data_IF_079222332156
#
_entry.id   IF_079222332156
#
_cell.length_a   1.000
_cell.length_b   1.000
_cell.length_c   1.000
_cell.angle_alpha   90.00
_cell.angle_beta   90.00
_cell.angle_gamma   90.00
#
_symmetry.space_group_name_H-M   'P 1'
#
loop_
_entity.id
_entity.type
_entity.pdbx_description
1 polymer ?
#
# COMPACT_ATOMS: atom_id res chain seq x y z
N UNK A 1 5.49 -18.00 -9.56
CA UNK A 1 5.63 -16.82 -9.42
C UNK A 1 4.59 -16.70 -8.94
N UNK A 2 5.28 -15.74 -7.40
CA UNK A 2 3.85 -15.27 -6.35
C UNK A 2 3.53 -13.66 -6.82
N UNK A 3 2.39 -13.71 -7.11
CA UNK A 3 1.95 -12.58 -7.76
C UNK A 3 1.26 -11.62 -6.53
N UNK A 4 0.96 -10.45 -6.54
CA UNK A 4 0.09 -9.13 -5.55
C UNK A 4 -0.10 -8.61 -6.73
N UNK A 5 -1.69 -8.89 -6.68
CA UNK A 5 -2.61 -7.42 -7.07
C UNK A 5 -3.21 -6.48 -5.86
N UNK A 6 -2.93 -5.31 -5.74
CA UNK A 6 -2.44 -4.41 -5.06
C UNK A 6 -3.89 -2.94 -5.85
N UNK A 7 -4.45 -2.52 -4.37
CA UNK A 7 -5.33 -1.33 -4.94
C UNK A 7 -5.26 -0.06 -3.75
N UNK A 8 -5.59 1.52 -3.92
CA UNK A 8 -6.05 1.84 -2.24
C UNK A 8 -7.20 2.75 -2.84
N UNK A 9 -7.47 2.98 -1.35
CA UNK A 9 -8.63 3.76 -1.05
C UNK A 9 -8.51 4.92 -0.02
N UNK A 10 -8.82 6.52 -0.55
CA UNK A 10 -8.43 7.70 0.32
C UNK A 10 -9.96 8.33 0.19
N UNK A 11 -9.41 9.05 1.11
CA UNK A 11 -10.89 10.12 1.52
C UNK A 11 -10.32 11.74 0.98
N UNK A 12 -11.14 12.17 -0.20
CA UNK A 12 -11.28 13.25 0.02
C UNK A 12 -11.75 14.60 0.90
N UNK A 13 -10.86 15.65 1.32
CA UNK A 13 -11.68 16.60 2.09
C UNK A 13 -12.76 17.17 1.38
N UNK A 14 -12.82 17.49 -0.07
CA UNK A 14 -13.39 18.47 -0.86
C UNK A 14 -14.07 16.79 -1.61
N UNK A 15 -15.27 16.74 -1.40
CA UNK A 15 -16.19 15.55 -2.24
C UNK A 15 -16.19 16.25 -3.80
N UNK A 16 -16.12 17.56 -4.03
CA UNK A 16 -16.14 18.36 -5.43
C UNK A 16 -15.03 17.98 -6.31
N UNK A 17 -13.93 17.66 -5.38
CA UNK A 17 -12.61 17.46 -6.19
C UNK A 17 -11.88 16.00 -6.54
N UNK A 18 -11.20 16.17 -7.28
CA UNK A 18 -9.93 14.86 -7.68
C UNK A 18 -9.03 14.81 -5.93
N UNK A 19 -8.39 13.87 -5.89
CA UNK A 19 -7.72 13.86 -4.64
C UNK A 19 -6.36 14.18 -4.95
N UNK A 20 -5.65 14.91 -3.88
CA UNK A 20 -4.55 16.05 -3.89
C UNK A 20 -3.49 15.41 -2.95
N UNK A 21 -2.87 14.59 -3.05
CA UNK A 21 -1.61 13.91 -1.78
C UNK A 21 -0.70 15.11 -1.24
N UNK A 22 -0.85 16.80 -1.85
CA UNK A 22 -0.32 17.74 -1.38
C UNK A 22 -1.40 17.87 0.05
N UNK A 23 -3.02 17.53 -0.34
CA UNK A 23 -3.57 18.00 1.20
C UNK A 23 -4.07 17.31 2.45
N UNK A 24 -3.61 17.38 3.83
CA UNK A 24 -3.25 16.40 4.57
C UNK A 24 -4.80 15.79 4.85
N UNK A 25 -5.86 16.49 4.70
CA UNK A 25 -6.95 16.46 4.94
C UNK A 25 -7.24 15.03 3.93
N UNK A 26 -6.78 15.39 2.62
CA UNK A 26 -6.83 14.15 1.87
C UNK A 26 -5.64 12.95 2.07
N UNK A 27 -6.73 12.02 2.69
CA UNK A 27 -5.74 10.68 3.63
C UNK A 27 -6.09 9.68 2.98
N UNK A 28 -5.18 8.86 2.26
CA UNK A 28 -5.22 7.36 2.35
C UNK A 28 -5.73 6.53 3.69
N UNK A 29 -6.91 5.80 3.79
CA UNK A 29 -6.99 4.85 4.73
C UNK A 29 -7.38 3.56 4.49
N UNK A 30 -7.29 2.90 3.08
CA UNK A 30 -7.28 1.49 3.02
C UNK A 30 -6.36 1.25 2.06
N UNK A 31 -5.63 0.39 1.89
CA UNK A 31 -4.92 -1.00 0.86
C UNK A 31 -5.34 -2.35 0.82
N UNK A 32 -5.51 -2.31 0.14
CA UNK A 32 -5.89 -4.12 0.05
C UNK A 32 -4.96 -4.34 -1.21
N UNK A 33 -4.93 -5.92 -0.88
CA UNK A 33 -4.12 -7.03 -1.41
C UNK A 33 -4.23 -7.96 -1.61
N UNK A 34 -4.29 -9.02 -2.65
CA UNK A 34 -4.54 -10.22 -2.89
C UNK A 34 -2.95 -10.75 -3.92
N UNK A 35 -2.07 -11.91 -3.07
CA UNK A 35 -1.22 -12.68 -2.80
C UNK A 35 -2.07 -13.83 -4.01
N UNK A 36 -1.12 -14.28 -4.75
CA UNK A 36 -1.64 -15.61 -5.46
C UNK A 36 -0.64 -16.07 -6.17
N UNK A 37 -0.13 -17.33 -6.16
CA UNK A 37 0.81 -18.09 -6.93
C UNK A 37 0.29 -18.21 -8.15
N UNK A 38 0.97 -18.13 -9.42
CA UNK A 38 0.51 -17.85 -10.49
C UNK A 38 0.52 -19.07 -10.84
N UNK A 39 -0.80 -19.49 -11.55
CA UNK A 39 -1.51 -20.65 -11.64
C UNK A 39 -2.52 -21.35 -10.59
N UNK A 40 -2.11 -21.35 -9.28
CA UNK A 40 -2.57 -22.16 -8.69
C UNK A 40 -3.56 -21.22 -7.44
N UNK A 41 -4.86 -21.17 -8.00
CA UNK A 41 -6.26 -20.40 -7.18
C UNK A 41 -6.44 -20.74 -5.57
N UNK A 42 -6.00 -21.48 -5.27
CA UNK A 42 -6.30 -22.29 -3.71
C UNK A 42 -4.78 -21.54 -2.95
N UNK A 43 -3.91 -21.03 -3.52
CA UNK A 43 -3.33 -19.96 -3.10
C UNK A 43 -3.69 -18.77 -2.61
N UNK A 44 -4.33 -18.35 -2.94
CA UNK A 44 -5.10 -16.44 -2.68
C UNK A 44 -5.45 -16.19 -1.08
N UNK A 45 -4.63 -15.56 -1.19
CA UNK A 45 -4.59 -14.45 0.35
C UNK A 45 -5.21 -13.22 -0.06
N UNK A 46 -5.57 -12.55 1.20
CA UNK A 46 -6.77 -11.39 1.00
C UNK A 46 -6.01 -10.73 2.07
N UNK A 47 -5.98 -9.18 1.78
CA UNK A 47 -4.92 -8.67 3.10
C UNK A 47 -5.99 -6.88 3.10
N UNK A 48 -6.43 -6.71 4.35
CA UNK A 48 -6.58 -5.63 4.15
C UNK A 48 -6.18 -4.98 4.91
N UNK A 49 -5.38 -3.79 4.89
CA UNK A 49 -4.92 -2.76 5.97
C UNK A 49 -5.50 -1.46 6.04
N UNK A 50 -6.57 -1.02 7.09
CA UNK A 50 -7.00 -0.26 7.11
C UNK A 50 -6.69 0.93 8.43
N UNK A 51 -6.97 2.22 8.32
CA UNK A 51 -6.62 3.43 9.38
C UNK A 51 -8.71 3.28 9.72
N UNK A 52 -8.87 3.47 10.89
CA UNK A 52 -10.19 3.73 11.73
C UNK A 52 -10.02 2.76 12.90
N UNK A 53 -11.31 2.69 13.81
CA UNK A 53 -12.10 2.28 14.87
C UNK A 53 -13.01 1.26 14.29
N UNK A 54 -13.38 1.52 12.86
CA UNK A 54 -14.39 0.15 12.66
C UNK A 54 -14.17 -0.77 12.84
N UNK A 55 -14.46 -1.87 13.14
CA UNK A 55 -13.97 -3.22 13.04
C UNK A 55 -14.43 -3.66 11.50
N UNK A 56 -13.57 -4.08 10.87
CA UNK A 56 -14.51 -4.68 9.83
C UNK A 56 -13.95 -5.91 9.48
N UNK A 57 -15.09 -6.67 9.03
CA UNK A 57 -15.19 -8.27 9.05
C UNK A 57 -15.62 -9.03 8.09
N UNK A 58 -14.61 -9.80 7.48
CA UNK A 58 -14.79 -10.25 6.34
C UNK A 58 -13.83 -11.61 6.37
N UNK A 59 -14.85 -12.58 5.69
CA UNK A 59 -14.12 -14.01 6.51
C UNK A 59 -12.98 -14.13 5.21
N UNK A 60 -12.07 -15.08 5.78
CA UNK A 60 -11.15 -15.49 5.05
C UNK A 60 -10.39 -14.04 4.48
N UNK A 61 -10.17 -13.34 5.39
CA UNK A 61 -9.04 -12.12 4.88
C UNK A 61 -8.40 -11.80 5.85
N UNK A 62 -7.12 -11.40 5.88
CA UNK A 62 -6.37 -10.87 7.11
C UNK A 62 -6.56 -9.51 7.12
N UNK A 63 -7.15 -8.87 8.18
CA UNK A 63 -7.74 -7.55 8.15
C UNK A 63 -6.87 -7.01 9.43
N UNK A 64 -5.93 -5.85 9.28
CA UNK A 64 -5.39 -5.33 9.88
C UNK A 64 -5.43 -4.02 10.08
N UNK A 65 -5.75 -2.79 11.34
CA UNK A 65 -6.12 -2.07 11.59
C UNK A 65 -4.74 -0.99 12.20
N UNK A 66 -5.44 0.01 11.58
CA UNK A 66 -4.29 1.32 12.00
C UNK A 66 -4.56 2.48 12.81
N UNK A 67 -3.71 2.78 13.68
CA UNK A 67 -4.01 4.47 14.33
C UNK A 67 -4.02 5.71 12.97
N UNK A 68 -2.72 5.54 12.31
CA UNK A 68 -2.32 6.53 11.79
C UNK A 68 -2.22 6.30 10.45
N UNK A 69 -2.06 6.71 9.09
CA UNK A 69 -1.69 6.42 7.38
C UNK A 69 -0.60 6.65 7.48
N UNK A 70 0.35 6.89 8.71
CA UNK A 70 1.77 6.23 8.50
C UNK A 70 1.84 5.30 8.57
N UNK A 71 1.52 4.43 9.82
CA UNK A 71 1.36 3.18 10.25
C UNK A 71 0.86 2.10 9.51
N UNK A 72 -0.22 2.70 8.71
CA UNK A 72 -1.10 1.67 7.78
C UNK A 72 0.18 1.75 6.43
N UNK A 73 1.00 2.78 5.80
CA UNK A 73 1.71 2.93 5.11
C UNK A 73 2.95 1.98 5.08
N UNK A 74 3.50 1.85 6.35
CA UNK A 74 4.72 1.35 7.40
C UNK A 74 4.52 -0.34 6.91
N UNK A 75 3.31 -0.25 7.78
CA UNK A 75 2.87 -2.10 7.85
C UNK A 75 2.35 -2.37 6.36
N UNK A 76 2.51 -1.69 5.51
CA UNK A 76 2.09 -2.38 4.17
C UNK A 76 3.66 -2.55 3.55
N UNK A 77 4.37 -1.86 4.24
CA UNK A 77 5.82 -2.34 2.96
C UNK A 77 6.64 -3.67 4.02
N UNK A 78 6.01 -3.74 5.16
CA UNK A 78 6.46 -4.65 5.63
C UNK A 78 5.88 -6.28 5.21
N UNK A 79 4.25 -5.78 4.96
CA UNK A 79 3.68 -7.10 4.45
C UNK A 79 4.40 -7.20 3.28
N UNK A 80 4.35 -6.67 1.97
CA UNK A 80 5.03 -6.78 0.94
C UNK A 80 6.31 -7.43 1.12
N UNK A 81 7.20 -7.27 2.00
CA UNK A 81 8.81 -7.96 3.11
C UNK A 81 8.16 -9.28 3.16
N UNK A 82 7.24 -9.50 4.19
CA UNK A 82 6.49 -10.48 4.25
C UNK A 82 6.12 -11.67 3.26
N UNK A 83 5.15 -10.95 2.57
CA UNK A 83 4.60 -11.94 1.78
C UNK A 83 6.18 -12.32 0.21
N UNK A 84 7.23 -11.59 0.39
CA UNK A 84 8.19 -11.89 -0.40
C UNK A 84 7.82 -12.12 -2.18
N UNK A 85 6.95 -11.66 -2.65
CA UNK A 85 6.61 -11.68 -3.92
C UNK A 85 7.46 -11.27 -5.07
N UNK A 86 7.41 -11.85 -6.09
CA UNK A 86 7.83 -11.52 -7.54
C UNK A 86 7.62 -10.80 -8.26
N UNK A 87 5.94 -10.64 -8.56
CA UNK A 87 5.65 -9.50 -9.22
C UNK A 87 4.32 -8.92 -8.52
N UNK A 88 4.40 -7.08 -8.48
CA UNK A 88 3.21 -6.63 -8.18
C UNK A 88 2.52 -5.90 -9.41
N UNK A 89 1.11 -6.01 -9.64
CA UNK A 89 -0.07 -6.19 -10.63
C UNK A 89 -1.04 -5.00 -10.23
N UNK A 90 -1.67 -3.68 -10.77
CA UNK A 90 -3.20 -3.20 -10.01
C UNK A 90 -2.89 -2.74 -11.49
N UNK A 91 -4.59 -2.10 -11.16
CA UNK A 91 -4.73 -0.84 -12.24
C UNK A 91 -4.09 0.68 -11.83
N UNK A 92 -3.82 1.30 -12.71
CA UNK A 92 -2.71 2.57 -12.90
C UNK A 92 -1.87 2.51 -11.61
N UNK A 93 -1.64 1.48 -11.11
CA UNK A 93 -0.54 1.91 -9.40
C UNK A 93 0.42 2.39 -9.86
N UNK A 94 0.91 2.42 -10.42
CA UNK A 94 2.50 3.47 -10.94
C UNK A 94 2.65 4.84 -10.90
N UNK A 95 1.23 5.11 -12.02
CA UNK A 95 0.69 6.52 -11.80
C UNK A 95 0.13 7.05 -10.76
N UNK A 96 -0.63 6.16 -10.07
CA UNK A 96 -1.79 6.55 -9.06
C UNK A 96 -1.05 6.32 -7.89
N UNK A 97 -1.30 5.18 -7.40
CA UNK A 97 -1.16 4.61 -5.89
C UNK A 97 0.16 4.82 -5.27
N UNK A 98 1.06 4.75 -5.82
CA UNK A 98 2.88 4.45 -5.64
C UNK A 98 3.28 5.78 -5.57
N UNK A 99 2.82 6.28 -6.76
CA UNK A 99 3.03 7.90 -6.57
C UNK A 99 2.44 9.00 -5.83
N UNK A 100 1.31 8.48 -5.25
CA UNK A 100 0.41 9.09 -3.93
C UNK A 100 1.13 8.89 -2.69
N UNK A 101 1.40 7.31 -2.88
CA UNK A 101 2.30 6.78 -1.58
C UNK A 101 3.61 7.42 -1.29
N UNK A 102 4.14 7.80 -2.30
CA UNK A 102 6.02 8.42 -2.31
C UNK A 102 5.31 9.76 -2.19
N UNK A 103 4.65 10.44 -2.60
CA UNK A 103 4.45 12.35 -2.63
C UNK A 103 4.15 12.73 -1.27
N UNK A 104 3.28 11.55 -0.12
CA UNK A 104 2.62 11.81 0.72
C UNK A 104 3.86 11.27 2.34
N UNK A 105 5.26 10.80 1.91
CA UNK A 105 6.20 10.04 2.23
C UNK A 105 7.35 11.38 2.74
N UNK A 106 7.40 11.55 1.23
CA UNK A 106 8.31 12.60 1.22
C UNK A 106 7.79 14.11 1.80
N UNK A 107 6.53 14.38 2.08
CA UNK A 107 6.19 15.18 2.44
C UNK A 107 6.17 15.51 3.71
N UNK A 108 6.24 13.89 4.20
CA UNK A 108 6.39 14.31 6.16
C UNK A 108 8.03 13.77 6.72
N UNK A 109 8.40 13.50 5.32
CA UNK A 109 10.12 13.34 5.48
C UNK A 109 10.25 11.76 6.32
N UNK A 110 9.52 11.04 5.92
CA UNK A 110 9.39 9.44 6.45
C UNK A 110 10.36 9.08 5.24
N UNK A 111 11.38 8.26 6.07
CA UNK A 111 11.92 7.24 5.11
C UNK A 111 11.93 5.62 5.66
N UNK A 112 11.03 5.04 4.82
CA UNK A 112 10.84 3.61 4.95
C UNK A 112 12.06 2.82 5.18
N UNK A 113 11.61 1.67 5.69
CA UNK A 113 12.58 0.51 5.40
C UNK A 113 12.71 0.20 4.10
N UNK A 114 14.13 -0.22 3.76
CA UNK A 114 14.00 -1.07 2.06
C UNK A 114 13.11 -2.52 2.01
N UNK A 115 12.07 -2.55 1.45
CA UNK A 115 11.13 -3.62 1.06
C UNK A 115 11.67 -4.44 0.16
N UNK A 116 12.75 -4.52 -0.66
CA UNK A 116 13.49 -5.02 -1.77
C UNK A 116 13.72 -6.07 -1.43
N UNK A 117 13.73 -7.13 -1.87
CA UNK A 117 14.82 -8.42 -2.02
C UNK A 117 16.18 -8.11 -1.63
N UNK A 118 16.99 -7.46 -2.03
CA UNK A 118 18.69 -6.66 -1.50
C UNK A 118 18.33 -5.71 -0.54
N UNK A 119 19.39 -6.20 1.34
CA UNK A 119 18.92 -5.75 2.07
C UNK A 119 20.22 -5.09 2.27
N UNK A 120 20.41 -4.00 2.51
CA UNK A 120 21.94 -3.30 2.56
C UNK A 120 22.47 -2.35 1.42
N UNK A 121 21.60 -2.11 0.31
CA UNK A 121 22.06 -0.91 -0.32
C UNK A 121 21.18 0.40 0.18
N UNK A 122 22.01 1.06 0.08
CA UNK A 122 21.12 2.63 0.38
C UNK A 122 20.79 3.03 -1.29
N UNK A 123 19.51 2.87 -1.37
CA UNK A 123 19.05 3.31 -2.87
C UNK A 123 19.14 4.89 -2.79
N UNK A 124 20.11 5.29 -3.59
CA UNK A 124 19.92 6.41 -4.26
C UNK A 124 18.52 6.47 -5.19
N UNK A 125 17.32 7.76 -4.15
CA UNK A 125 15.71 7.70 -5.02
C UNK A 125 16.33 7.73 -6.56
N UNK A 126 15.73 6.96 -7.00
CA UNK A 126 15.92 6.56 -9.07
C UNK A 126 14.74 8.10 -9.21
N UNK A 127 14.91 9.11 -9.79
CA UNK A 127 13.29 9.95 -9.99
C UNK A 127 12.79 9.36 -11.42
N UNK A 128 11.71 8.70 -11.39
CA UNK A 128 11.01 8.52 -12.28
C UNK A 128 10.14 9.85 -12.54
N UNK A 129 10.31 10.25 -13.90
CA UNK A 129 10.15 11.36 -14.62
C UNK A 129 8.46 11.09 -15.11
#
# INVERSE_FOLDING_TARGET
>A
PLIVYMDIEMYSSNTNAMLDPCIEKDKLFVISNISQRYLMPDTSRKYILYTGQCGIDVNETNIRAFLTEKDLIEAYFFLIKEINLDVIIGYNIFIFDFKYIDTRLRRKLINLPSCSKKQGIDTERININ
#
